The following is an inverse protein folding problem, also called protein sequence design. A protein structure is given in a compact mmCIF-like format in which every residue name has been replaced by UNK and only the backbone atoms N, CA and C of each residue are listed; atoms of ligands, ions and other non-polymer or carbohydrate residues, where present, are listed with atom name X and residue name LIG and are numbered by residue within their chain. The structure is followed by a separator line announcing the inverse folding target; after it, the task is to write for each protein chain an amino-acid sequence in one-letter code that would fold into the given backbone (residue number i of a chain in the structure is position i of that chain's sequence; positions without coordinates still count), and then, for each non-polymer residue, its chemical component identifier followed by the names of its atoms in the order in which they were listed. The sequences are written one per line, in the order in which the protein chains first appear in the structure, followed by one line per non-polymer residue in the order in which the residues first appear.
data_IF_604461386601
#
_entry.id   IF_604461386601
#
_cell.length_a   1.000
_cell.length_b   1.000
_cell.length_c   1.000
_cell.angle_alpha   90.00
_cell.angle_beta   90.00
_cell.angle_gamma   90.00
#
_symmetry.space_group_name_H-M   'P 1'
#
loop_
_entity.id
_entity.type
_entity.pdbx_description
1 polymer ?
#
# COMPACT_ATOMS: atom_id res chain seq x y z
N UNK A 1 1.80 -1.46 7.14
CA UNK A 1 3.29 -0.26 6.78
C UNK A 1 2.92 1.00 5.59
N UNK A 2 3.58 2.25 6.30
CA UNK A 2 2.93 3.16 5.42
C UNK A 2 4.68 3.46 5.10
N UNK A 3 4.75 4.28 4.19
CA UNK A 3 5.38 4.65 2.69
C UNK A 3 7.15 3.77 2.88
N UNK A 4 6.79 2.51 2.92
CA UNK A 4 7.30 1.49 2.67
C UNK A 4 8.82 1.70 2.21
N UNK A 5 8.93 2.42 1.27
CA UNK A 5 10.06 2.76 0.24
C UNK A 5 11.02 3.68 1.36
N UNK A 6 10.88 4.05 2.58
CA UNK A 6 11.69 5.06 3.27
C UNK A 6 11.86 4.06 4.37
N UNK A 7 11.93 2.90 4.07
CA UNK A 7 12.22 2.15 5.42
C UNK A 7 13.70 1.58 5.47
N UNK A 8 14.00 1.42 6.42
CA UNK A 8 15.43 0.70 6.06
C UNK A 8 15.77 -0.84 6.03
N UNK A 9 16.74 -1.27 4.88
CA UNK A 9 17.50 -2.43 4.83
C UNK A 9 16.51 -3.79 5.41
N UNK A 10 16.88 -3.46 6.89
CA UNK A 10 16.48 -4.30 8.24
C UNK A 10 14.77 -4.56 8.10
N UNK A 11 14.48 -3.58 7.86
CA UNK A 11 12.86 -4.27 7.87
C UNK A 11 12.88 -4.81 6.96
N UNK A 12 13.26 -4.79 5.62
CA UNK A 12 12.46 -5.44 4.32
C UNK A 12 13.04 -7.05 5.10
N UNK A 13 14.24 -7.61 5.40
CA UNK A 13 14.68 -8.59 5.64
C UNK A 13 13.65 -9.38 6.90
N UNK A 14 12.84 -8.50 7.67
CA UNK A 14 11.95 -8.86 8.54
C UNK A 14 10.78 -8.93 8.05
N UNK A 15 10.28 -8.69 6.71
CA UNK A 15 8.82 -8.54 6.28
C UNK A 15 9.27 -9.66 5.45
N UNK A 16 10.36 -9.70 4.76
CA UNK A 16 10.17 -10.97 3.57
C UNK A 16 10.27 -12.42 4.52
N UNK A 17 11.23 -12.39 5.91
CA UNK A 17 10.30 -13.43 6.45
C UNK A 17 8.87 -13.80 6.65
N UNK A 18 7.89 -13.05 7.21
CA UNK A 18 6.81 -12.61 7.65
C UNK A 18 5.99 -12.96 6.34
N UNK A 19 6.23 -12.87 4.94
CA UNK A 19 5.82 -12.76 3.61
C UNK A 19 5.97 -14.69 3.13
N UNK A 20 7.27 -14.67 3.49
CA UNK A 20 7.50 -16.27 2.89
C UNK A 20 6.92 -17.34 3.98
N UNK A 21 7.20 -17.20 5.52
CA UNK A 21 7.35 -18.26 6.15
C UNK A 21 5.74 -17.99 7.13
N UNK A 22 5.11 -16.79 6.93
CA UNK A 22 4.13 -16.82 7.75
C UNK A 22 4.00 -16.05 9.23
N UNK A 23 5.58 -16.74 10.09
CA UNK A 23 6.29 -16.03 11.04
C UNK A 23 7.53 -14.95 11.24
N UNK A 24 7.44 -14.38 12.22
CA UNK A 24 8.22 -13.81 12.68
C UNK A 24 8.84 -14.48 13.78
N UNK A 25 10.31 -14.26 14.21
CA UNK A 25 11.09 -14.75 15.64
C UNK A 25 11.66 -13.45 15.76
N UNK A 26 11.85 -13.02 17.28
CA UNK A 26 12.13 -11.92 17.22
C UNK A 26 13.53 -12.45 18.24
N UNK A 27 14.55 -11.53 18.40
CA UNK A 27 15.34 -11.62 19.02
C UNK A 27 15.78 -12.31 20.48
N UNK A 28 14.18 -12.40 21.17
CA UNK A 28 14.26 -13.33 22.03
C UNK A 28 13.61 -14.17 22.56
N UNK A 29 14.00 -15.28 20.80
CA UNK A 29 13.02 -16.32 20.24
C UNK A 29 11.84 -16.26 20.34
N UNK A 30 10.86 -15.85 20.57
CA UNK A 30 9.82 -15.48 20.62
C UNK A 30 9.45 -15.69 19.42
N UNK A 31 8.38 -16.65 19.01
CA UNK A 31 8.45 -16.52 17.42
C UNK A 31 6.58 -16.21 17.33
N UNK A 32 6.23 -15.71 16.67
CA UNK A 32 4.73 -14.75 16.44
C UNK A 32 4.00 -15.44 15.19
N UNK A 33 2.69 -15.49 15.08
CA UNK A 33 2.50 -16.55 14.09
C UNK A 33 1.57 -15.23 12.78
N UNK A 34 1.58 -15.24 11.91
CA UNK A 34 1.15 -14.47 10.91
C UNK A 34 0.40 -14.99 9.66
N UNK A 35 -0.02 -15.92 9.50
CA UNK A 35 -1.09 -16.67 8.70
C UNK A 35 -2.24 -16.25 8.66
N UNK A 36 -2.86 -15.61 9.26
CA UNK A 36 -4.14 -15.77 9.32
C UNK A 36 -4.46 -13.96 10.32
N UNK A 37 -3.36 -13.23 9.64
CA UNK A 37 -3.45 -11.68 9.27
C UNK A 37 -2.88 -11.09 7.64
N UNK A 38 -3.81 -9.92 7.31
CA UNK A 38 -4.00 -9.34 5.94
C UNK A 38 -2.48 -8.12 6.40
N UNK A 39 -1.78 -8.39 5.73
CA UNK A 39 -0.90 -7.30 5.64
C UNK A 39 -0.91 -6.13 4.10
N UNK A 40 -0.92 -5.26 5.10
CA UNK A 40 -1.23 -3.80 4.04
C UNK A 40 0.29 -3.14 3.94
N UNK A 41 0.64 -2.81 2.57
CA UNK A 41 1.73 -1.76 2.89
C UNK A 41 1.11 -0.75 1.70
N UNK A 42 1.58 0.48 2.27
CA UNK A 42 1.48 1.72 1.48
C UNK A 42 2.69 2.40 0.72
N UNK A 43 3.01 2.99 -0.50
CA UNK A 43 4.01 3.73 -1.02
C UNK A 43 3.48 4.72 -1.80
N UNK A 44 4.52 6.04 -2.26
CA UNK A 44 4.24 6.94 -2.65
C UNK A 44 4.58 7.06 -4.35
N UNK A 45 5.68 5.89 -4.81
CA UNK A 45 6.46 5.57 -5.23
C UNK A 45 5.11 5.66 -6.84
N UNK A 46 6.25 6.19 -7.59
CA UNK A 46 4.97 6.71 -9.23
C UNK A 46 3.19 7.54 -9.20
N UNK A 47 3.63 7.96 -8.03
CA UNK A 47 2.17 9.02 -7.69
C UNK A 47 2.46 9.91 -8.12
N UNK A 48 3.40 10.38 -9.43
CA UNK A 48 3.60 11.70 -10.15
C UNK A 48 2.52 10.62 -11.43
N UNK A 49 2.73 9.62 -12.06
CA UNK A 49 2.42 8.98 -13.04
C UNK A 49 0.70 8.95 -12.84
N UNK A 50 0.22 8.56 -11.46
CA UNK A 50 -0.86 8.65 -11.24
C UNK A 50 -1.87 10.41 -11.38
N UNK A 51 -0.84 10.94 -10.87
CA UNK A 51 -1.48 12.43 -10.70
C UNK A 51 -1.68 12.94 -12.26
N UNK A 52 -0.82 12.17 -12.52
CA UNK A 52 -0.66 13.20 -14.69
C UNK A 52 -1.83 12.54 -15.09
N UNK A 53 -2.39 11.58 -15.09
CA UNK A 53 -3.90 10.99 -15.63
C UNK A 53 -4.84 11.87 -15.70
N UNK A 54 -5.47 11.69 -16.05
CA UNK A 54 -6.99 12.84 -16.64
C UNK A 54 -7.84 12.01 -15.77
N UNK A 55 -8.77 12.73 -15.48
CA UNK A 55 -10.48 11.96 -14.74
C UNK A 55 -10.72 11.08 -15.14
N UNK A 56 -10.87 11.19 -16.90
CA UNK A 56 -11.58 9.64 -17.54
C UNK A 56 -10.74 8.92 -17.74
N UNK A 57 -9.21 8.92 -17.37
CA UNK A 57 -8.25 7.89 -17.97
C UNK A 57 -8.54 6.72 -16.62
N UNK A 58 -8.27 5.55 -17.76
CA UNK A 58 -8.10 4.19 -16.90
C UNK A 58 -6.55 4.31 -15.70
N UNK A 59 -6.54 4.19 -14.62
CA UNK A 59 -5.17 3.67 -14.00
C UNK A 59 -4.07 2.76 -14.75
N UNK A 60 -5.06 1.45 -15.03
CA UNK A 60 -4.60 0.62 -15.30
C UNK A 60 -3.24 1.46 -17.18
N UNK A 61 -3.58 2.35 -17.60
CA UNK A 61 -2.53 2.94 -18.92
C UNK A 61 -2.06 3.81 -17.98
N UNK A 62 -0.93 3.85 -16.71
CA UNK A 62 0.71 4.29 -16.35
C UNK A 62 0.63 3.07 -15.54
N UNK A 63 0.13 2.23 -15.24
CA UNK A 63 0.39 0.66 -14.66
C UNK A 63 2.06 -0.08 -15.03
N UNK A 64 2.39 0.44 -15.54
CA UNK A 64 3.41 -0.05 -16.19
C UNK A 64 5.04 0.77 -15.94
N UNK A 65 4.66 2.36 -16.12
CA UNK A 65 5.55 3.43 -15.42
C UNK A 65 5.48 3.47 -14.25
N UNK A 66 4.43 2.82 -13.24
CA UNK A 66 4.36 2.83 -11.71
C UNK A 66 5.26 1.83 -11.59
N UNK A 67 5.35 0.49 -11.90
CA UNK A 67 5.47 -0.45 -11.69
C UNK A 67 6.63 -0.56 -12.25
N UNK A 68 7.42 0.01 -13.27
CA UNK A 68 8.88 0.05 -13.36
C UNK A 68 9.60 0.98 -12.10
N UNK A 69 8.94 2.17 -11.68
CA UNK A 69 9.43 2.70 -10.77
C UNK A 69 9.35 2.25 -9.24
N UNK A 70 8.53 0.87 -9.01
CA UNK A 70 8.18 -0.03 -7.81
C UNK A 70 9.54 -0.93 -7.95
N UNK A 71 9.82 -1.31 -9.29
CA UNK A 71 10.42 -2.55 -9.76
C UNK A 71 12.32 -1.72 -9.46
N UNK A 72 12.40 -0.80 -9.43
CA UNK A 72 13.93 -0.04 -9.30
C UNK A 72 14.19 0.32 -7.76
N UNK A 73 13.09 0.82 -7.12
CA UNK A 73 13.28 1.23 -5.73
C UNK A 73 13.08 -0.53 -5.01
N UNK A 74 12.25 -1.07 -5.30
CA UNK A 74 12.31 -2.57 -3.87
C UNK A 74 12.84 -4.10 -5.03
N UNK A 75 13.80 -4.66 -4.03
CA UNK A 75 14.42 -5.90 -4.56
C UNK A 75 13.12 -7.02 -5.30
N UNK A 76 13.40 -7.57 -6.30
CA UNK A 76 12.61 -8.84 -6.86
C UNK A 76 11.93 -9.59 -6.18
N UNK A 77 12.94 -9.79 -4.92
CA UNK A 77 12.69 -11.41 -4.17
C UNK A 77 11.68 -10.52 -3.21
N UNK A 78 11.73 -9.32 -2.86
CA UNK A 78 10.14 -8.65 -2.14
C UNK A 78 8.98 -8.41 -3.04
N UNK A 79 8.86 -8.11 -4.26
CA UNK A 79 8.10 -7.81 -4.88
C UNK A 79 7.59 -9.50 -5.08
N UNK A 80 7.91 -10.33 -5.61
CA UNK A 80 7.33 -11.74 -5.86
C UNK A 80 6.62 -12.08 -4.43
N UNK A 81 7.09 -11.86 -3.70
CA UNK A 81 6.10 -12.25 -2.06
C UNK A 81 4.96 -11.61 -1.88
N UNK A 82 4.92 -10.02 -2.69
CA UNK A 82 3.34 -9.59 -2.88
C UNK A 82 2.51 -9.82 -3.77
N UNK A 83 1.07 -10.45 -3.05
CA UNK A 83 0.02 -11.05 -4.06
C UNK A 83 -0.62 -10.33 -5.06
N UNK A 84 -0.72 -9.08 -4.79
CA UNK A 84 -1.41 -8.10 -5.12
C UNK A 84 -1.16 -6.65 -5.32
N UNK A 85 -1.00 -5.79 -6.21
CA UNK A 85 -0.59 -4.74 -6.11
C UNK A 85 -1.24 -3.62 -6.89
N UNK A 86 -1.89 -2.45 -5.77
CA UNK A 86 -3.45 -2.15 -6.09
C UNK A 86 -2.91 -0.63 -6.22
N UNK A 87 -3.24 0.26 -7.60
CA UNK A 87 -3.33 0.98 -8.05
C UNK A 87 -4.34 2.08 -7.74
N UNK A 88 -4.17 3.20 -6.75
CA UNK A 88 -4.96 3.91 -5.79
C UNK A 88 -5.77 4.96 -7.49
N UNK A 89 -6.78 5.44 -7.54
CA UNK A 89 -7.08 6.19 -8.82
C UNK A 89 -7.40 7.65 -7.96
N UNK A 90 -6.87 8.49 -8.82
CA UNK A 90 -7.04 10.00 -8.07
C UNK A 90 -8.65 9.97 -7.91
N UNK A 91 -8.86 10.64 -6.57
CA UNK A 91 -10.47 11.13 -5.99
C UNK A 91 -11.02 12.26 -7.12
N UNK A 92 -12.06 11.81 -8.07
CA UNK A 92 -13.01 12.83 -8.75
C UNK A 92 -13.64 13.86 -8.04
N UNK A 93 -14.36 14.77 -8.51
CA UNK A 93 -14.94 15.82 -7.80
C UNK A 93 -16.50 14.92 -7.26
N UNK A 94 -16.67 14.38 -8.12
CA UNK A 94 -17.87 13.61 -7.48
C UNK A 94 -17.51 12.45 -6.39
N UNK A 95 -16.42 11.90 -6.00
CA UNK A 95 -16.18 11.16 -5.42
C UNK A 95 -15.45 11.99 -3.85
N UNK A 96 -15.07 13.11 -3.71
CA UNK A 96 -14.87 14.26 -2.90
C UNK A 96 -16.26 14.20 -2.03
N UNK A 97 -17.25 14.44 -2.98
CA UNK A 97 -18.59 14.75 -2.50
C UNK A 97 -18.91 14.16 -1.61
N UNK A 98 -18.97 12.86 -2.29
CA UNK A 98 -19.68 11.71 -1.36
C UNK A 98 -18.67 11.52 -0.02
N UNK A 99 -17.69 11.86 0.12
CA UNK A 99 -16.84 11.85 1.07
C UNK A 99 -16.48 12.28 2.34
N UNK A 100 -16.82 14.02 1.52
CA UNK A 100 -17.46 15.09 2.48
C UNK A 100 -18.65 14.54 3.49
N UNK A 101 -19.86 13.80 2.49
CA UNK A 101 -20.95 13.79 3.23
C UNK A 101 -21.00 12.71 4.06
N UNK A 102 -19.77 11.41 4.22
CA UNK A 102 -19.92 10.44 4.91
C UNK A 102 -19.09 10.99 6.27
N UNK A 103 -18.47 12.21 5.71
CA UNK A 103 -17.65 12.56 7.28
C UNK A 103 -18.97 12.95 8.45
N UNK A 104 -19.77 14.07 7.35
CA UNK A 104 -20.70 15.06 7.77
C UNK A 104 -21.54 14.24 8.73
N UNK A 105 -22.05 12.99 8.18
CA UNK A 105 -22.94 12.01 8.66
C UNK A 105 -22.42 11.34 10.09
N UNK A 106 -20.76 10.97 10.23
CA UNK A 106 -19.59 10.33 11.17
C UNK A 106 -19.94 11.34 12.19
N UNK A 107 -19.66 12.88 11.83
CA UNK A 107 -19.67 13.80 12.93
C UNK A 107 -20.88 13.79 13.50
N UNK A 108 -22.16 13.97 12.62
CA UNK A 108 -23.27 13.78 13.38
C UNK A 108 -23.31 13.08 14.61
N UNK A 109 -23.08 11.76 14.08
CA UNK A 109 -23.51 10.37 14.98
C UNK A 109 -22.56 10.49 16.72
N UNK A 110 -21.50 11.80 16.48
CA UNK A 110 -20.59 11.58 17.57
C UNK A 110 -20.86 12.76 18.39
N UNK A 111 -22.03 13.72 17.89
CA UNK A 111 -22.79 14.78 18.56
C UNK A 111 -24.70 14.36 19.60
N UNK A 112 -24.93 13.10 18.71
CA UNK A 112 -26.04 12.70 19.64
C UNK A 112 -25.24 11.41 20.23
#
# INVERSE_FOLDING_TARGET
FDEIEKAHPDVFNVLLQVLDDGRLTDGQGRTVDFRNTLIIMTSNLGAEYLVNLGEDQDVDAVRDEVMSVVRASFRPEFLNRVDEVILFHRLRRLDMDRIVEIQLKRLENLLT
#
